data_IF_022259620060
#
_entry.id   IF_022259620060
#
_cell.length_a   1.000
_cell.length_b   1.000
_cell.length_c   1.000
_cell.angle_alpha   90.00
_cell.angle_beta   90.00
_cell.angle_gamma   90.00
#
_symmetry.space_group_name_H-M   'P 1'
#
loop_
_entity.id
_entity.type
_entity.pdbx_description
1 polymer ?
#
# COMPACT_ATOMS: atom_id res chain seq x y z
N UNK A 1 13.60 -17.54 -21.68
CA UNK A 1 12.85 -16.71 -20.33
C UNK A 1 11.43 -16.81 -21.39
N UNK A 2 10.33 -17.53 -20.83
CA UNK A 2 9.26 -17.63 -21.70
C UNK A 2 8.67 -16.02 -20.98
N UNK A 3 7.41 -15.80 -22.08
CA UNK A 3 7.32 -14.25 -21.66
C UNK A 3 6.42 -13.95 -20.30
N UNK A 4 5.75 -15.17 -19.69
CA UNK A 4 5.31 -14.73 -18.31
C UNK A 4 6.32 -14.97 -17.40
N UNK A 5 6.97 -15.80 -17.50
CA UNK A 5 8.57 -15.30 -16.30
C UNK A 5 9.21 -14.63 -16.01
N UNK A 6 9.06 -13.91 -17.31
CA UNK A 6 9.64 -12.39 -17.62
C UNK A 6 8.79 -11.26 -16.71
N UNK A 7 7.55 -11.49 -17.14
CA UNK A 7 6.28 -10.60 -16.76
C UNK A 7 6.63 -10.67 -14.96
N UNK A 8 6.43 -11.98 -14.36
CA UNK A 8 6.77 -12.53 -13.16
C UNK A 8 7.76 -11.85 -12.61
N UNK A 9 8.70 -12.02 -12.92
CA UNK A 9 10.63 -11.58 -12.66
C UNK A 9 10.58 -10.09 -12.48
N UNK A 10 10.15 -9.14 -13.46
CA UNK A 10 10.35 -8.10 -13.92
C UNK A 10 9.10 -7.09 -13.07
N UNK A 11 8.01 -7.65 -13.14
CA UNK A 11 7.04 -7.21 -12.16
C UNK A 11 7.21 -6.97 -10.77
N UNK A 12 7.63 -8.55 -9.97
CA UNK A 12 8.22 -8.53 -8.50
C UNK A 12 9.70 -7.36 -7.98
N UNK A 13 10.33 -8.26 -9.02
CA UNK A 13 11.61 -7.53 -8.76
C UNK A 13 11.29 -5.72 -8.69
N UNK A 14 10.82 -5.05 -9.45
CA UNK A 14 10.40 -3.87 -9.79
C UNK A 14 9.52 -3.33 -8.21
N UNK A 15 8.47 -3.90 -7.90
CA UNK A 15 7.42 -3.64 -7.13
C UNK A 15 8.52 -4.53 -5.53
N UNK A 16 8.87 -5.17 -5.54
CA UNK A 16 9.24 -5.47 -3.95
C UNK A 16 10.59 -4.64 -3.38
N UNK A 17 11.83 -4.12 -4.86
CA UNK A 17 12.28 -3.21 -4.92
C UNK A 17 11.94 -1.89 -4.10
N UNK A 18 11.07 -0.92 -4.57
CA UNK A 18 10.09 0.16 -3.86
C UNK A 18 9.83 -0.38 -2.69
N UNK A 19 9.30 -1.00 -1.97
CA UNK A 19 8.68 -1.48 -0.37
C UNK A 19 10.21 -1.44 0.47
N UNK A 20 11.67 -2.45 -0.56
CA UNK A 20 12.05 -2.51 0.56
C UNK A 20 13.33 -1.29 0.68
N UNK A 21 13.13 -0.53 -0.15
CA UNK A 21 14.05 0.82 -0.62
C UNK A 21 13.60 1.51 0.54
N UNK A 22 12.06 1.74 0.58
CA UNK A 22 11.41 2.41 1.91
C UNK A 22 11.68 1.44 2.86
N UNK A 23 11.55 0.44 3.19
CA UNK A 23 11.81 -0.58 4.37
C UNK A 23 13.38 -0.16 4.80
N UNK A 24 14.43 -0.29 4.50
CA UNK A 24 15.86 0.25 4.17
C UNK A 24 15.83 1.66 5.12
N UNK A 25 15.34 2.59 3.90
CA UNK A 25 15.06 3.87 4.69
C UNK A 25 14.82 4.27 5.91
N UNK A 26 13.32 3.62 6.45
CA UNK A 26 12.73 3.64 7.46
C UNK A 26 14.05 2.90 8.79
N UNK A 27 14.47 1.80 8.91
CA UNK A 27 15.49 1.06 8.81
C UNK A 27 17.29 2.45 9.25
N UNK A 28 17.67 2.58 8.07
CA UNK A 28 18.65 3.31 8.35
C UNK A 28 18.62 4.52 8.84
N UNK A 29 17.54 4.88 9.25
CA UNK A 29 17.30 5.99 10.52
C UNK A 29 17.84 5.38 11.83
N UNK A 30 19.13 5.52 12.46
CA UNK A 30 19.57 4.89 13.51
C UNK A 30 19.21 5.55 14.42
N UNK A 31 18.20 5.36 15.42
CA UNK A 31 17.27 6.10 16.38
C UNK A 31 16.42 7.24 16.11
N UNK A 32 15.37 6.62 15.00
CA UNK A 32 15.02 7.84 14.38
C UNK A 32 13.98 9.03 15.30
N UNK A 33 14.71 10.13 15.65
CA UNK A 33 13.30 10.96 16.31
C UNK A 33 12.16 10.81 15.67
N UNK A 34 11.23 10.71 16.90
CA UNK A 34 9.85 10.32 16.60
C UNK A 34 9.08 11.37 15.58
N UNK A 35 9.75 12.86 15.71
CA UNK A 35 9.20 13.63 14.55
C UNK A 35 9.85 13.22 13.02
N UNK A 36 10.76 12.66 12.79
CA UNK A 36 11.43 12.22 11.63
C UNK A 36 10.21 11.04 10.91
N UNK A 37 10.11 10.25 11.70
CA UNK A 37 9.07 9.43 11.67
C UNK A 37 7.45 9.42 11.24
N UNK A 38 6.85 10.49 12.47
CA UNK A 38 6.05 11.18 12.49
C UNK A 38 6.01 11.82 10.56
N UNK A 39 7.23 12.37 10.02
CA UNK A 39 7.06 13.38 8.83
C UNK A 39 6.81 11.78 7.81
N UNK A 40 7.60 10.72 7.75
CA UNK A 40 7.03 10.10 6.26
C UNK A 40 5.93 9.35 6.78
N UNK A 41 5.49 9.18 8.40
CA UNK A 41 4.46 8.63 8.26
C UNK A 41 2.72 8.97 7.89
N UNK A 42 3.25 10.71 8.07
CA UNK A 42 2.27 11.80 7.60
C UNK A 42 2.36 11.84 5.74
N UNK A 43 3.73 11.80 5.66
CA UNK A 43 3.72 12.03 3.76
C UNK A 43 3.36 10.65 3.10
N UNK A 44 3.15 8.84 3.72
CA UNK A 44 2.89 8.24 3.36
C UNK A 44 1.08 8.03 3.59
N UNK A 45 0.59 8.66 4.32
CA UNK A 45 -0.89 8.17 4.68
C UNK A 45 -1.69 9.17 4.00
N UNK A 46 -0.83 10.69 3.79
CA UNK A 46 -1.64 11.47 2.44
C UNK A 46 -1.15 10.85 1.36
N UNK A 47 -0.06 10.09 0.25
CA UNK A 47 0.45 9.94 -0.55
C UNK A 47 -0.76 8.63 -0.87
N UNK A 48 -1.10 7.46 -0.23
CA UNK A 48 -2.05 6.83 -0.07
C UNK A 48 -3.38 7.09 -0.26
N UNK A 49 -3.89 8.29 0.59
CA UNK A 49 -5.53 9.02 0.49
C UNK A 49 -5.44 9.05 -0.60
N UNK A 50 -4.44 9.91 -1.58
CA UNK A 50 -4.60 10.59 -2.89
C UNK A 50 -4.54 9.75 -3.78
N UNK A 51 -3.76 8.78 -4.11
CA UNK A 51 -4.40 6.85 -4.80
C UNK A 51 -5.33 6.47 -4.69
N UNK A 52 -6.03 6.41 -3.74
CA UNK A 52 -7.22 5.61 -3.20
C UNK A 52 -8.22 6.41 -4.04
N UNK A 53 -8.59 8.13 -3.63
CA UNK A 53 -9.47 9.03 -3.91
C UNK A 53 -9.25 9.42 -5.50
N UNK A 54 -8.11 9.48 -5.74
CA UNK A 54 -7.95 10.08 -7.13
C UNK A 54 -7.83 8.95 -8.37
N UNK A 55 -7.15 7.93 -7.88
CA UNK A 55 -6.94 6.87 -9.16
C UNK A 55 -7.37 5.36 -9.02
N UNK A 56 -7.68 4.74 -7.70
CA UNK A 56 -8.56 3.43 -7.71
C UNK A 56 -10.06 3.83 -7.56
N UNK A 57 -10.56 4.29 -6.77
CA UNK A 57 -12.18 4.33 -6.89
C UNK A 57 -12.64 5.07 -8.33
N UNK A 58 -12.16 5.98 -8.68
CA UNK A 58 -12.33 6.94 -9.85
C UNK A 58 -12.39 5.44 -11.21
N UNK A 59 -11.47 4.78 -11.19
CA UNK A 59 -11.05 3.53 -12.27
C UNK A 59 -11.95 2.51 -11.94
N UNK A 60 -12.30 1.78 -10.67
CA UNK A 60 -13.33 1.74 -10.38
C UNK A 60 -14.83 1.74 -10.79
N UNK A 61 -14.85 2.37 -10.98
CA UNK A 61 -16.45 3.43 -11.42
C UNK A 61 -16.31 3.60 -12.75
N UNK A 62 -15.26 4.02 -13.52
CA UNK A 62 -15.36 4.09 -14.67
C UNK A 62 -15.50 2.68 -15.79
N UNK A 63 -15.15 1.73 -15.53
CA UNK A 63 -15.52 0.53 -15.18
C UNK A 63 -16.73 -0.30 -15.27
N UNK A 64 -16.93 -0.04 -13.70
CA UNK A 64 -18.37 -0.91 -12.71
C UNK A 64 -19.28 0.26 -12.57
N UNK A 65 -20.56 -0.35 -12.10
CA UNK A 65 -21.59 0.69 -11.33
C UNK A 65 -21.55 1.08 -10.29
N UNK A 66 -21.80 2.47 -9.68
CA UNK A 66 -21.53 3.12 -8.72
C UNK A 66 -21.76 1.87 -7.35
N UNK A 67 -23.49 1.17 -7.30
CA UNK A 67 -23.52 1.04 -6.04
C UNK A 67 -22.58 -0.51 -5.77
N UNK A 68 -22.31 -1.22 -6.65
CA UNK A 68 -21.50 -2.27 -6.92
C UNK A 68 -20.17 -2.11 -6.18
N UNK A 69 -19.47 -0.59 -6.96
CA UNK A 69 -18.12 0.10 -5.98
C UNK A 69 -18.41 0.00 -4.84
N UNK A 70 -19.62 0.63 -4.39
CA UNK A 70 -20.14 1.35 -2.76
C UNK A 70 -19.74 0.28 -1.98
N UNK A 71 -20.38 -1.29 -2.41
CA UNK A 71 -20.82 -2.28 -1.60
C UNK A 71 -19.27 -2.94 -1.55
N UNK A 72 -18.33 -3.09 -2.41
CA UNK A 72 -17.18 -3.79 -2.22
C UNK A 72 -16.03 -2.77 -1.54
N UNK A 73 -16.26 -1.32 -1.41
CA UNK A 73 -15.27 -0.19 -0.49
C UNK A 73 -16.28 -0.20 0.56
N UNK A 74 -17.32 -0.39 0.98
CA UNK A 74 -17.69 -0.48 2.54
C UNK A 74 -17.38 -2.25 3.09
N UNK A 75 -17.44 -2.86 2.25
CA UNK A 75 -16.94 -4.12 2.56
C UNK A 75 -15.81 -4.27 3.04
N UNK A 76 -14.69 -3.62 1.85
CA UNK A 76 -13.25 -3.91 1.71
C UNK A 76 -12.52 -2.97 3.66
N UNK A 77 -13.08 -2.31 3.66
CA UNK A 77 -13.54 -1.16 5.30
C UNK A 77 -13.93 -2.52 6.58
N UNK A 78 -15.18 -3.09 6.39
CA UNK A 78 -15.38 -3.75 7.34
C UNK A 78 -14.58 -5.13 7.69
N UNK A 79 -13.88 -5.56 6.59
CA UNK A 79 -12.59 -6.31 7.20
C UNK A 79 -11.59 -6.10 7.83
N UNK A 80 -10.95 -4.75 7.53
CA UNK A 80 -9.94 -4.24 8.42
C UNK A 80 -10.50 -4.13 9.49
N UNK A 81 -11.36 -3.13 9.66
CA UNK A 81 -12.30 -2.60 10.83
C UNK A 81 -12.83 -3.88 11.36
N UNK A 82 -13.28 -5.00 11.41
CA UNK A 82 -13.50 -6.02 12.04
C UNK A 82 -12.50 -6.72 12.66
N UNK A 83 -11.00 -6.70 11.89
CA UNK A 83 -9.72 -7.43 12.46
C UNK A 83 -9.00 -6.47 13.21
N UNK A 84 -9.31 -5.39 13.13
CA UNK A 84 -8.32 -4.07 14.54
C UNK A 84 -8.90 -4.17 15.35
N UNK A 85 -11.02 -4.27 15.81
CA UNK A 85 -11.58 -4.57 17.09
C UNK A 85 -11.58 -5.67 18.00
N UNK A 86 -11.30 -7.01 17.29
CA UNK A 86 -10.75 -8.00 17.68
C UNK A 86 -8.98 -8.01 17.87
N UNK A 87 -8.32 -6.91 17.48
CA UNK A 87 -6.81 -7.20 17.78
C UNK A 87 -6.90 -6.06 19.15
N UNK A 88 -7.47 -4.66 19.03
CA UNK A 88 -7.50 -4.16 19.97
C UNK A 88 -7.75 -4.74 21.53
N UNK A 89 -8.68 -6.43 21.33
CA UNK A 89 -8.93 -6.93 22.74
C UNK A 89 -7.29 -7.45 23.14
N UNK A 90 -6.01 -7.71 22.53
CA UNK A 90 -4.96 -8.29 22.83
C UNK A 90 -4.02 -7.18 23.39
N UNK A 91 -3.38 -6.79 24.46
CA UNK A 91 -2.70 -6.18 25.13
C UNK A 91 -1.51 -6.27 24.32
N UNK A 92 -1.22 -5.28 23.29
CA UNK A 92 0.06 -5.29 22.92
C UNK A 92 0.52 -3.91 22.90
N UNK A 93 2.05 -3.58 22.29
CA UNK A 93 2.38 -2.24 22.14
C UNK A 93 1.91 -1.48 21.36
N UNK A 94 1.72 -0.81 21.30
CA UNK A 94 0.48 0.52 20.37
C UNK A 94 1.40 0.68 18.77
N UNK A 95 2.45 0.45 19.44
CA UNK A 95 3.64 0.75 17.69
C UNK A 95 3.73 -0.63 17.48
N UNK A 96 3.42 -1.94 17.86
CA UNK A 96 3.56 -3.00 16.94
C UNK A 96 2.12 -3.28 16.76
N UNK A 97 0.88 -2.78 17.41
CA UNK A 97 -0.62 -2.68 16.63
C UNK A 97 -0.54 -2.40 15.48
N UNK A 98 0.11 -1.07 15.21
CA UNK A 98 0.16 -0.01 14.24
C UNK A 98 1.28 -0.66 12.90
N UNK A 99 2.14 -1.62 13.78
CA UNK A 99 3.02 -2.18 12.55
C UNK A 99 1.82 -3.23 11.51
N UNK A 100 1.49 -3.77 12.62
CA UNK A 100 0.43 -5.12 12.53
C UNK A 100 -0.58 -4.93 11.36
N UNK A 101 -1.40 -3.68 11.68
CA UNK A 101 -2.50 -3.14 10.81
C UNK A 101 -2.13 -2.67 9.58
N UNK A 102 -0.76 -1.84 9.55
CA UNK A 102 -0.44 -1.73 8.58
C UNK A 102 0.14 -2.74 7.37
N UNK A 103 0.64 -3.46 8.08
CA UNK A 103 1.08 -4.92 7.15
C UNK A 103 0.00 -5.37 6.44
N UNK A 104 -1.01 -5.53 7.68
CA UNK A 104 -1.97 -6.47 6.88
C UNK A 104 -2.51 -5.50 6.22
N UNK A 105 -3.03 -4.38 6.41
CA UNK A 105 -3.81 -3.72 5.04
C UNK A 105 -2.80 -3.83 3.55
N UNK A 106 -1.46 -3.49 3.75
CA UNK A 106 -0.77 -3.60 2.16
C UNK A 106 -0.79 -5.37 2.05
N UNK A 107 -0.97 -6.03 2.78
CA UNK A 107 -0.60 -7.35 2.39
C UNK A 107 -2.31 -7.74 1.34
N UNK A 108 -3.18 -7.12 1.78
CA UNK A 108 -4.89 -7.46 1.35
C UNK A 108 -4.81 -5.91 -0.03
N UNK A 109 -4.17 -5.00 -0.26
CA UNK A 109 -3.76 -3.96 -1.00
C UNK A 109 -3.06 -4.62 -2.29
N UNK A 110 -2.08 -5.27 -1.98
CA UNK A 110 -0.96 -5.34 -2.59
C UNK A 110 -1.31 -6.59 -3.76
N UNK A 111 -1.91 -7.31 -3.51
CA UNK A 111 -2.82 -8.29 -4.04
C UNK A 111 -3.65 -7.92 -5.07
N UNK A 112 -4.76 -7.27 -5.20
CA UNK A 112 -5.43 -6.67 -6.40
C UNK A 112 -4.40 -5.57 -7.23
N UNK A 113 -3.14 -5.17 -6.60
CA UNK A 113 -2.07 -4.17 -7.37
C UNK A 113 -1.18 -4.45 -8.14
N UNK A 114 -0.84 -6.22 -7.27
CA UNK A 114 -0.30 -7.05 -8.30
C UNK A 114 -1.01 -7.77 -9.51
N UNK A 115 -2.30 -7.80 -9.55
CA UNK A 115 -3.37 -8.07 -10.54
C UNK A 115 -3.34 -7.56 -11.76
N UNK A 116 -3.62 -5.81 -11.32
CA UNK A 116 -2.86 -4.74 -12.45
C UNK A 116 -1.57 -5.12 -12.79
N UNK A 117 -0.83 -5.11 -12.49
CA UNK A 117 0.61 -5.09 -12.70
C UNK A 117 0.61 -6.20 -13.94
N UNK A 118 0.42 -7.11 -13.83
CA UNK A 118 -0.18 -8.56 -14.65
C UNK A 118 -0.83 -8.20 -15.90
N UNK A 119 -1.62 -7.69 -15.62
CA UNK A 119 -2.84 -7.55 -16.70
C UNK A 119 -1.94 -6.30 -17.66
N UNK A 120 -1.20 -5.51 -16.97
CA UNK A 120 -0.64 -4.50 -17.67
C UNK A 120 0.17 -5.01 -18.41
N UNK A 121 0.95 -5.99 -18.32
CA UNK A 121 2.21 -6.50 -18.92
C UNK A 121 1.61 -7.40 -20.03
N UNK A 122 0.70 -8.33 -19.67
CA UNK A 122 -0.12 -8.87 -21.11
C UNK A 122 -0.55 -7.48 -22.02
N UNK A 123 -1.47 -7.04 -21.81
CA UNK A 123 -1.37 -5.72 -22.39
C UNK A 123 -0.29 -4.97 -23.44
N UNK A 124 0.28 -5.31 -22.92
CA UNK A 124 1.63 -5.30 -23.36
C UNK A 124 2.98 -4.49 -22.33
N UNK A 125 4.14 -4.86 -23.03
CA UNK A 125 5.76 -4.57 -22.04
C UNK A 125 5.85 -3.13 -21.46
N UNK A 126 5.29 -2.01 -22.33
CA UNK A 126 5.51 -0.70 -22.17
C UNK A 126 4.40 -0.34 -21.27
N UNK A 127 3.00 -0.64 -21.40
CA UNK A 127 2.27 -0.67 -20.21
C UNK A 127 2.28 -0.86 -18.91
N UNK A 128 3.03 -2.69 -18.93
CA UNK A 128 3.28 -3.49 -17.70
C UNK A 128 4.72 -2.91 -16.70
N UNK A 129 5.48 -2.41 -17.69
CA UNK A 129 6.65 -1.47 -17.39
C UNK A 129 6.17 -0.36 -16.87
N UNK A 130 5.94 0.74 -17.18
CA UNK A 130 4.70 1.81 -16.93
C UNK A 130 4.43 1.17 -15.49
N UNK A 131 3.43 0.14 -15.65
CA UNK A 131 2.71 0.45 -14.16
C UNK A 131 3.65 -0.16 -12.86
N UNK A 132 4.72 -1.11 -13.31
CA UNK A 132 5.52 -1.60 -12.19
C UNK A 132 6.41 -0.34 -11.78
N UNK A 133 6.81 0.14 -12.62
CA UNK A 133 7.76 1.73 -12.24
C UNK A 133 6.50 2.51 -10.86
N UNK A 134 5.56 2.66 -11.44
CA UNK A 134 4.24 3.61 -10.60
C UNK A 134 4.00 2.98 -9.37
N UNK A 135 3.80 1.65 -9.56
CA UNK A 135 3.99 0.81 -8.18
C UNK A 135 5.43 0.37 -7.37
N UNK A 136 6.26 0.52 -7.71
CA UNK A 136 7.61 0.44 -7.15
C UNK A 136 7.78 2.08 -6.34
N UNK A 137 7.47 3.02 -6.58
CA UNK A 137 7.33 4.75 -6.54
C UNK A 137 6.81 4.69 -5.22
N UNK A 138 5.43 4.03 -5.17
CA UNK A 138 4.69 4.29 -4.10
C UNK A 138 4.63 3.48 -3.20
N UNK A 139 5.55 2.07 -3.32
CA UNK A 139 5.40 1.17 -2.17
C UNK A 139 6.89 1.52 -1.33
N UNK A 140 7.24 2.38 -1.55
CA UNK A 140 8.56 2.99 -1.04
C UNK A 140 7.64 3.49 0.67
N UNK A 141 7.14 4.39 0.20
CA UNK A 141 6.11 4.71 1.22
C UNK A 141 5.80 3.89 2.25
N UNK A 142 5.32 2.73 1.59
CA UNK A 142 4.72 1.70 2.37
C UNK A 142 5.44 1.26 3.01
N UNK A 143 6.35 0.50 2.41
CA UNK A 143 7.66 0.18 3.29
C UNK A 143 8.39 0.90 4.45
N UNK A 144 7.82 2.42 4.26
CA UNK A 144 8.44 2.88 5.45
C UNK A 144 7.31 3.08 6.72
N UNK A 145 6.22 3.25 6.13
CA UNK A 145 5.38 2.72 6.73
C UNK A 145 4.79 1.59 8.01
N UNK A 146 5.58 0.93 7.17
CA UNK A 146 5.75 -0.68 8.36
C UNK A 146 6.91 -0.79 8.85
N UNK A 147 8.11 -0.64 8.24
CA UNK A 147 8.99 -0.49 9.17
C UNK A 147 9.41 1.02 10.31
N UNK A 148 8.88 1.89 9.99
CA UNK A 148 9.00 3.12 11.22
C UNK A 148 8.32 2.66 12.37
N UNK A 149 6.69 1.65 12.56
CA UNK A 149 6.49 1.57 13.79
C UNK A 149 6.92 0.58 14.19
N UNK A 150 7.60 -0.40 13.51
CA UNK A 150 8.59 -1.47 14.07
C UNK A 150 9.72 -1.24 14.67
N UNK A 151 10.54 -0.32 14.31
CA UNK A 151 11.60 0.45 14.76
C UNK A 151 11.24 0.93 15.97
N UNK A 152 10.67 1.87 16.00
CA UNK A 152 9.99 2.59 16.95
C UNK A 152 9.30 1.54 18.45
N UNK A 153 9.02 0.59 18.39
CA UNK A 153 8.92 -0.75 19.27
C UNK A 153 10.11 -1.79 19.60
N UNK A 154 11.43 -0.76 18.82
CA UNK A 154 12.12 -1.65 19.32
C UNK A 154 12.70 -2.87 18.57
N UNK A 155 11.72 -3.40 17.49
CA UNK A 155 12.09 -4.70 17.06
C UNK A 155 13.21 -4.72 16.43
N UNK A 156 14.52 -5.69 16.17
CA UNK A 156 15.57 -6.33 15.00
C UNK A 156 15.35 -6.06 13.48
N UNK A 157 16.24 -5.10 13.29
CA UNK A 157 16.42 -4.17 11.96
C UNK A 157 16.13 -5.42 10.76
N UNK A 158 16.65 -6.86 11.14
CA UNK A 158 16.70 -7.75 10.10
C UNK A 158 14.89 -8.44 10.07
N UNK A 159 14.58 -8.19 11.40
CA UNK A 159 12.91 -9.05 11.52
C UNK A 159 12.48 -7.98 10.78
N UNK A 160 12.28 -6.48 10.73
CA UNK A 160 12.28 -5.53 10.10
C UNK A 160 12.12 -5.84 8.65
N UNK A 161 13.09 -6.04 8.21
CA UNK A 161 13.08 -6.54 6.50
C UNK A 161 12.06 -7.50 6.18
N UNK A 162 12.09 -8.75 7.16
CA UNK A 162 11.44 -9.84 6.89
C UNK A 162 10.06 -9.35 7.25
N UNK A 163 9.17 -8.75 7.79
CA UNK A 163 7.85 -8.60 7.89
C UNK A 163 7.55 -7.69 6.60
N UNK A 164 8.58 -6.48 6.23
CA UNK A 164 7.94 -5.82 5.12
C UNK A 164 8.29 -6.42 3.94
N UNK A 165 9.23 -7.76 3.98
CA UNK A 165 9.22 -8.82 2.62
C UNK A 165 7.98 -9.03 2.61
N UNK A 166 7.69 -9.98 3.03
CA UNK A 166 6.14 -10.57 3.58
C UNK A 166 5.14 -9.51 3.23
N UNK A 167 5.01 -8.35 3.31
CA UNK A 167 3.93 -7.77 2.98
C UNK A 167 3.70 -7.41 1.50
N UNK A 168 5.24 -7.83 0.55
CA UNK A 168 5.18 -7.26 -1.01
C UNK A 168 5.45 -9.08 -1.41
N UNK A 169 4.87 -10.05 -1.05
CA UNK A 169 4.68 -11.39 -1.44
C UNK A 169 3.41 -11.23 -2.00
N UNK A 170 2.42 -10.54 -1.65
CA UNK A 170 0.76 -10.85 -2.66
C UNK A 170 1.02 -10.39 -3.44
N UNK A 171 1.45 -9.28 -4.07
CA UNK A 171 2.07 -8.87 -5.54
C UNK A 171 2.64 -9.53 -6.58
N UNK A 172 3.27 -10.54 -5.67
CA UNK A 172 3.90 -11.32 -6.49
C UNK A 172 3.10 -12.32 -6.96
N UNK A 173 1.80 -13.05 -6.23
CA UNK A 173 0.38 -13.20 -6.37
C UNK A 173 -0.46 -12.97 -7.47
N UNK A 174 -0.59 -11.94 -7.17
CA UNK A 174 -1.10 -10.95 -8.04
C UNK A 174 -1.14 -10.85 -9.66
N UNK A 175 0.69 -10.49 -9.56
CA UNK A 175 1.40 -10.39 -11.12
C UNK A 175 1.13 -11.78 -11.76
N UNK A 176 1.15 -13.02 -10.91
CA UNK A 176 1.24 -13.95 -11.65
C UNK A 176 0.02 -14.61 -12.16
N UNK A 177 -1.65 -14.46 -11.44
CA UNK A 177 -3.00 -14.07 -11.69
C UNK A 177 -3.38 -13.29 -12.59
N UNK A 178 -3.36 -12.48 -12.60
CA UNK A 178 -2.98 -11.18 -13.69
C UNK A 178 -2.42 -11.47 -14.83
N UNK A 179 -1.01 -12.27 -15.07
CA UNK A 179 -0.59 -12.42 -16.01
C UNK A 179 -1.15 -13.71 -16.59
N UNK A 180 -1.76 -14.36 -16.49
CA UNK A 180 -2.41 -15.64 -16.76
C UNK A 180 -4.36 -15.40 -17.22
N UNK A 181 -4.65 -14.07 -16.54
CA UNK A 181 -5.67 -13.57 -16.53
C UNK A 181 -6.01 -12.39 -17.26
N UNK A 182 -5.35 -11.96 -18.35
CA UNK A 182 -6.06 -11.06 -19.01
C UNK A 182 -7.30 -11.00 -19.84
N UNK A 183 -8.08 -12.43 -19.44
CA UNK A 183 -9.35 -12.19 -19.93
C UNK A 183 -10.23 -11.73 -18.23
N UNK A 184 -9.08 -10.89 -17.51
CA UNK A 184 -10.45 -10.69 -16.29
C UNK A 184 -11.62 -9.89 -16.80
N UNK A 185 -12.91 -10.29 -16.28
CA UNK A 185 -13.78 -8.95 -16.45
C UNK A 185 -13.28 -8.05 -15.96
N UNK A 186 -13.70 -6.57 -16.89
CA UNK A 186 -13.35 -5.02 -16.04
C UNK A 186 -14.34 -5.32 -14.95
N UNK A 187 -15.38 -5.66 -14.65
CA UNK A 187 -16.13 -6.06 -13.55
C UNK A 187 -15.57 -6.54 -12.28
N UNK A 188 -14.69 -7.73 -12.34
CA UNK A 188 -14.08 -8.07 -11.58
C UNK A 188 -12.66 -7.55 -10.94
N UNK A 189 -12.50 -7.09 -11.91
CA UNK A 189 -10.91 -6.00 -11.74
C UNK A 189 -11.53 -4.78 -11.18
N UNK A 190 -12.66 -3.89 -10.99
CA UNK A 190 -13.67 -2.88 -10.50
C UNK A 190 -13.76 -3.96 -9.03
N UNK A 191 -14.52 -4.97 -8.95
CA UNK A 191 -14.44 -5.25 -7.87
C UNK A 191 -12.97 -4.94 -6.26
N UNK A 192 -11.79 -5.52 -7.31
CA UNK A 192 -10.90 -5.72 -6.64
C UNK A 192 -10.66 -4.14 -6.11
N UNK A 193 -9.97 -3.17 -7.23
CA UNK A 193 -10.09 -2.17 -6.67
C UNK A 193 -10.78 -1.98 -5.28
N UNK A 194 -12.19 -1.61 -5.75
CA UNK A 194 -13.25 -1.51 -4.21
C UNK A 194 -12.74 -1.69 -3.34
N UNK A 195 -12.84 -3.17 -3.21
CA UNK A 195 -12.63 -3.56 -1.87
C UNK A 195 -10.85 -3.32 -1.38
N UNK A 196 -10.23 -3.40 -2.30
CA UNK A 196 -8.85 -2.39 -1.97
C UNK A 196 -8.58 -1.33 -1.67
N UNK A 197 -9.37 -0.20 -2.22
CA UNK A 197 -9.62 0.92 -2.05
C UNK A 197 -10.50 1.34 -0.03
N UNK A 198 -11.57 0.27 -0.09
CA UNK A 198 -12.25 0.56 1.42
C UNK A 198 -11.09 -0.26 2.19
N UNK A 199 -10.14 -0.83 2.08
CA UNK A 199 -9.16 -1.66 3.19
C UNK A 199 -8.29 -0.40 2.76
N UNK A 200 -7.69 0.62 1.92
CA UNK A 200 -6.86 1.07 2.47
C UNK A 200 -7.45 2.72 3.35
N UNK A 201 -8.46 2.75 2.64
CA UNK A 201 -9.04 4.08 3.34
C UNK A 201 -9.00 3.77 4.83
N UNK A 202 -9.45 2.39 5.77
CA UNK A 202 -9.81 1.95 6.90
C UNK A 202 -8.13 2.39 7.35
N UNK A 203 -7.04 1.60 6.74
CA UNK A 203 -5.50 1.54 7.12
C UNK A 203 -5.22 3.41 7.45
N UNK A 204 -4.71 4.13 6.47
CA UNK A 204 -4.79 5.33 6.36
C UNK A 204 -5.66 6.19 7.72
N UNK A 205 -7.05 5.72 7.67
CA UNK A 205 -7.44 7.00 8.43
C UNK A 205 -7.61 6.84 10.05
N UNK A 206 -7.73 4.85 10.11
CA UNK A 206 -7.44 4.35 11.23
C UNK A 206 -6.51 4.06 12.27
N UNK A 207 -5.35 3.93 11.56
CA UNK A 207 -4.17 3.55 12.00
C UNK A 207 -2.92 4.96 11.31
N UNK A 208 -2.65 4.66 10.14
CA UNK A 208 -1.26 5.53 9.93
C UNK A 208 -1.30 7.24 10.19
N UNK A 209 -2.72 8.15 10.06
CA UNK A 209 -2.60 9.22 10.57
C UNK A 209 -3.01 9.24 12.03
N UNK A 210 -3.68 8.41 12.88
CA UNK A 210 -2.86 8.39 13.80
C UNK A 210 -1.77 8.39 14.54
N UNK A 211 -0.92 7.25 14.30
CA UNK A 211 0.37 6.82 14.43
C UNK A 211 0.88 8.28 14.11
N UNK A 212 0.95 9.20 12.80
CA UNK A 212 1.82 10.11 12.32
C UNK A 212 1.65 11.07 13.19
N UNK A 213 0.51 10.96 14.14
CA UNK A 213 0.09 12.08 15.24
C UNK A 213 0.51 11.39 17.17
N UNK A 214 1.01 10.52 16.93
CA UNK A 214 1.31 9.86 17.80
C UNK A 214 3.03 10.32 18.31
N UNK A 215 3.80 10.23 16.67
CA UNK A 215 4.96 10.20 16.78
C UNK A 215 5.39 11.54 16.44
N UNK A 216 4.47 12.65 16.50
CA UNK A 216 5.14 13.98 16.18
C UNK A 216 4.15 15.41 16.78
N UNK A 217 3.81 16.37 16.41
CA UNK A 217 3.03 17.01 16.75
C UNK A 217 1.83 17.36 15.83
N UNK A 218 1.05 17.45 16.08
CA UNK A 218 -0.27 17.84 14.52
C UNK A 218 0.09 18.59 13.44
N UNK A 219 0.50 19.58 14.08
CA UNK A 219 0.86 20.64 12.93
C UNK A 219 2.17 20.03 11.77
N UNK A 220 2.94 19.42 12.01
CA UNK A 220 3.73 18.48 11.31
C UNK A 220 3.52 17.44 10.77
N UNK A 221 2.33 16.14 11.74
CA UNK A 221 2.05 15.03 10.49
C UNK A 221 0.87 16.06 9.51
N UNK A 222 0.03 17.05 10.10
CA UNK A 222 -0.59 17.28 8.71
C UNK A 222 -0.34 18.05 7.87
N UNK A 223 1.01 18.54 8.10
CA UNK A 223 1.69 19.99 6.43
C UNK A 223 2.21 18.63 5.85
N UNK A 224 3.18 17.12 6.24
CA UNK A 224 3.52 16.31 5.57
C UNK A 224 2.36 15.48 4.64
N UNK A 225 1.31 15.07 5.68
CA UNK A 225 0.25 14.36 4.62
C UNK A 225 -0.13 15.48 3.64
N UNK A 226 -0.45 16.62 3.66
CA UNK A 226 -1.07 17.51 2.82
C UNK A 226 0.34 17.08 1.63
N UNK A 227 1.81 17.69 1.91
CA UNK A 227 2.46 17.31 1.14
C UNK A 227 2.39 15.98 0.73
N UNK A 228 2.02 14.89 1.44
CA UNK A 228 1.67 13.46 0.56
C UNK A 228 0.97 13.08 -0.53
N UNK A 229 -0.14 14.00 -0.11
CA UNK A 229 -1.90 14.16 -0.81
C UNK A 229 -1.69 15.04 -2.38
N UNK A 230 -0.85 16.26 -2.31
CA UNK A 230 0.32 16.92 -3.59
C UNK A 230 1.39 16.16 -4.36
N UNK A 231 2.19 15.56 -3.36
CA UNK A 231 2.78 14.49 -4.49
C UNK A 231 2.14 12.66 -5.12
N UNK A 232 1.27 12.30 -4.21
CA UNK A 232 0.11 11.88 -4.94
C UNK A 232 -0.37 11.95 -6.11
N UNK A 233 -1.03 13.03 -6.03
CA UNK A 233 -1.95 14.64 -7.16
C UNK A 233 -0.62 14.23 -8.24
N UNK A 234 0.47 14.90 -8.15
CA UNK A 234 1.46 14.99 -8.97
C UNK A 234 2.25 13.23 -9.65
N UNK A 235 2.10 12.61 -8.83
CA UNK A 235 2.26 10.72 -9.82
C UNK A 235 1.28 10.50 -10.25
N UNK A 236 0.38 10.65 -9.84
CA UNK A 236 -1.14 10.33 -10.36
C UNK A 236 -1.33 10.89 -12.57
N UNK A 237 -1.15 12.07 -12.09
CA UNK A 237 -1.15 13.23 -13.38
C UNK A 237 -0.18 12.80 -14.13
N UNK A 238 1.61 12.72 -13.49
CA UNK A 238 2.52 12.19 -15.06
C UNK A 238 2.57 10.89 -15.15
N UNK A 239 1.84 10.02 -14.43
CA UNK A 239 2.19 8.72 -14.68
C UNK A 239 0.77 7.83 -15.17
#
# INVERSE_FOLDING_TARGET
MSKLLFIIVMGTIISLSGTMIGAIIGISLKDPSEKLLCKFMGFSAGLMLSIVVFDLIPEALNSWDFYGVLIFLILGMLIVYFIDKNTNSIDINMHKKVAFMTALGFILHNFPEGILMGVGFQAGNRLGLKMAIIISIHDIPEGIAVATPLIASNEKKSKTLFYVFLTAIPTLFGVFLGSYVATISKNFLSILLALASGIMLYVVCAEMIPESRNLGDKLTSYFYMIVGIIAGLVIIKLL
#
